data_IF_560092481980
#
_entry.id   IF_560092481980
#
_cell.length_a   1.000
_cell.length_b   1.000
_cell.length_c   1.000
_cell.angle_alpha   90.00
_cell.angle_beta   90.00
_cell.angle_gamma   90.00
#
_symmetry.space_group_name_H-M   'P 1'
#
loop_
_entity.id
_entity.type
_entity.pdbx_description
1 polymer ?
#
# COMPACT_ATOMS: atom_id res chain seq x y z
N UNK A 1 5.28 9.85 -27.96
CA UNK A 1 5.03 9.84 -26.23
C UNK A 1 6.40 9.12 -25.48
N UNK A 2 6.76 9.47 -24.69
CA UNK A 2 7.77 8.75 -23.66
C UNK A 2 7.04 8.93 -22.60
N UNK A 3 6.90 7.46 -21.98
CA UNK A 3 6.51 7.44 -20.26
C UNK A 3 7.23 8.08 -19.70
N UNK A 4 7.01 8.59 -18.56
CA UNK A 4 8.29 8.54 -16.96
C UNK A 4 7.94 7.22 -16.42
N UNK A 5 9.43 6.50 -16.22
CA UNK A 5 9.45 5.72 -15.03
C UNK A 5 10.21 5.84 -13.98
N UNK A 6 9.67 5.71 -12.60
CA UNK A 6 10.53 6.17 -11.35
C UNK A 6 10.56 4.55 -10.75
N UNK A 7 12.43 4.69 -10.48
CA UNK A 7 12.87 3.36 -9.29
C UNK A 7 13.73 3.31 -8.86
N UNK A 8 13.86 3.23 -8.04
CA UNK A 8 14.84 3.56 -6.50
C UNK A 8 14.56 2.21 -6.16
N UNK A 9 15.64 1.81 -5.61
CA UNK A 9 16.58 0.75 -4.60
C UNK A 9 15.85 0.94 -3.36
N UNK A 10 14.48 -0.16 -2.42
CA UNK A 10 14.27 -0.34 -0.94
C UNK A 10 15.27 -1.35 -1.00
N UNK A 11 16.26 -1.13 0.07
CA UNK A 11 16.66 -2.27 0.93
C UNK A 11 16.38 -2.93 1.83
N UNK A 12 15.42 -2.39 2.51
CA UNK A 12 14.64 -3.68 3.67
C UNK A 12 13.04 -3.16 3.42
N UNK A 13 12.46 -3.84 4.46
CA UNK A 13 10.97 -3.73 4.56
C UNK A 13 10.63 -2.89 5.99
N UNK A 14 11.43 -2.41 6.57
CA UNK A 14 11.04 -1.31 7.66
C UNK A 14 10.70 -0.05 7.16
N UNK A 15 9.41 0.03 7.82
CA UNK A 15 9.09 1.35 7.50
C UNK A 15 8.98 2.62 7.09
N UNK A 16 10.17 2.86 7.66
CA UNK A 16 11.11 4.16 7.25
C UNK A 16 11.23 4.36 5.72
N UNK A 17 12.11 3.23 5.62
CA UNK A 17 12.86 3.03 4.77
C UNK A 17 11.93 2.56 3.05
N UNK A 18 10.82 2.24 3.33
CA UNK A 18 9.88 1.71 2.97
C UNK A 18 8.88 3.37 2.07
N UNK A 19 8.34 3.85 3.57
CA UNK A 19 8.11 4.84 3.20
C UNK A 19 8.80 6.20 2.76
N UNK A 20 10.05 6.49 2.88
CA UNK A 20 11.05 7.59 2.27
C UNK A 20 11.29 7.18 0.56
N UNK A 21 11.22 5.61 0.30
CA UNK A 21 11.30 4.91 -0.80
C UNK A 21 9.87 5.69 -1.83
N UNK A 22 8.68 5.12 -1.20
CA UNK A 22 7.75 5.74 -2.09
C UNK A 22 7.64 7.15 -2.16
N UNK A 23 7.69 7.68 -1.24
CA UNK A 23 7.70 8.95 -1.34
C UNK A 23 8.27 9.74 -2.26
N UNK A 24 9.52 9.25 -2.65
CA UNK A 24 11.11 9.77 -3.57
C UNK A 24 10.07 9.11 -4.88
N UNK A 25 9.75 8.12 -5.36
CA UNK A 25 9.54 7.11 -6.15
C UNK A 25 8.06 8.28 -6.72
N UNK A 26 6.91 8.46 -5.74
CA UNK A 26 5.34 9.61 -6.19
C UNK A 26 5.74 10.79 -6.43
N UNK A 27 6.70 11.24 -5.62
CA UNK A 27 7.04 12.70 -6.01
C UNK A 27 7.60 13.11 -7.80
N UNK A 28 8.57 12.04 -8.06
CA UNK A 28 9.15 12.06 -9.50
C UNK A 28 7.85 11.96 -10.18
N UNK A 29 7.22 11.40 -10.14
CA UNK A 29 5.85 10.92 -11.01
C UNK A 29 5.09 11.68 -10.84
N UNK A 30 4.92 13.49 -10.01
CA UNK A 30 4.51 14.32 -9.75
C UNK A 30 2.98 13.99 -8.72
N UNK A 31 3.48 13.15 -7.92
CA UNK A 31 2.67 13.07 -6.75
C UNK A 31 1.21 12.21 -6.95
N UNK A 32 0.52 11.87 -6.02
CA UNK A 32 -0.89 11.03 -5.41
C UNK A 32 -2.09 12.53 -5.96
N UNK A 33 -2.08 13.75 -5.29
CA UNK A 33 -2.87 14.95 -5.38
C UNK A 33 -3.39 14.76 -6.04
N UNK A 34 -3.38 15.17 -7.46
CA UNK A 34 -3.94 15.24 -8.64
C UNK A 34 -4.63 13.81 -8.79
N UNK A 35 -4.59 12.67 -8.99
CA UNK A 35 -5.12 11.65 -8.86
C UNK A 35 -6.15 11.20 -7.60
N UNK A 36 -5.74 11.33 -6.49
CA UNK A 36 -6.90 11.38 -5.24
C UNK A 36 -7.42 12.03 -4.02
N UNK A 37 -6.99 13.22 -4.72
CA UNK A 37 -7.43 14.38 -3.48
C UNK A 37 -8.68 14.66 -3.57
N UNK A 38 -9.59 14.80 -2.49
CA UNK A 38 -11.15 14.70 -2.10
C UNK A 38 -11.81 13.60 -2.40
N UNK A 39 -11.24 12.61 -3.26
CA UNK A 39 -11.83 11.33 -3.37
C UNK A 39 -11.88 9.72 -2.27
N UNK A 40 -12.67 8.64 -2.23
CA UNK A 40 -12.38 7.31 -1.24
C UNK A 40 -11.53 6.49 -2.60
N UNK A 41 -10.38 6.38 -1.87
CA UNK A 41 -9.73 5.10 -2.60
C UNK A 41 -9.53 4.21 -2.34
N UNK A 42 -9.83 2.73 -3.44
CA UNK A 42 -9.29 1.52 -2.61
C UNK A 42 -8.09 1.24 -3.41
N UNK A 43 -7.38 1.09 -2.21
CA UNK A 43 -6.15 -0.04 -2.61
C UNK A 43 -6.22 -1.65 -2.91
N UNK A 44 -5.74 -2.14 -4.11
CA UNK A 44 -5.76 -3.68 -4.45
C UNK A 44 -4.61 -4.17 -4.64
N UNK A 45 -3.90 -4.47 -3.05
CA UNK A 45 -2.81 -5.06 -2.93
C UNK A 45 -2.06 -6.18 -4.02
N UNK A 46 -2.75 -7.00 -4.13
CA UNK A 46 -2.61 -8.14 -4.91
C UNK A 46 -2.41 -9.51 -4.03
N UNK A 47 -3.59 -9.46 -2.96
CA UNK A 47 -3.73 -10.94 -2.30
C UNK A 47 -3.64 -11.97 -2.70
N UNK A 48 -2.72 -12.99 -2.55
CA UNK A 48 -2.80 -14.72 -3.20
C UNK A 48 -3.70 -15.79 -2.10
N UNK A 49 -2.86 -15.96 -1.23
CA UNK A 49 -3.16 -16.55 -0.26
C UNK A 49 -2.81 -16.44 1.53
N UNK A 50 -3.19 -16.46 2.39
CA UNK A 50 -3.02 -16.42 4.03
C UNK A 50 -1.75 -17.02 4.10
N UNK A 51 -0.54 -16.29 3.75
CA UNK A 51 1.27 -16.97 3.83
C UNK A 51 1.50 -15.96 4.87
N UNK A 52 2.77 -16.66 5.30
CA UNK A 52 3.40 -15.87 6.26
C UNK A 52 4.10 -15.13 5.47
N UNK A 53 4.55 -13.75 5.62
CA UNK A 53 5.12 -12.51 5.09
C UNK A 53 6.88 -12.86 4.24
N UNK A 54 7.42 -14.13 5.31
CA UNK A 54 8.64 -14.88 4.92
C UNK A 54 8.53 -15.51 3.70
N UNK A 55 7.66 -15.87 2.97
CA UNK A 55 7.19 -15.96 2.10
C UNK A 55 6.80 -15.74 1.02
N UNK A 56 6.75 -14.61 0.54
CA UNK A 56 6.68 -13.26 -0.05
C UNK A 56 5.57 -13.69 -1.19
N UNK A 57 4.37 -14.25 -0.78
CA UNK A 57 3.38 -14.64 -1.60
C UNK A 57 2.56 -13.41 -1.79
N UNK A 58 2.36 -12.54 -1.41
CA UNK A 58 1.28 -11.33 -1.45
C UNK A 58 1.81 -9.68 -0.88
N UNK A 59 1.98 -8.87 -1.09
CA UNK A 59 2.69 -7.63 -1.48
C UNK A 59 2.77 -7.36 0.38
N UNK A 60 4.11 -6.74 0.30
CA UNK A 60 4.85 -6.95 1.65
C UNK A 60 3.28 -5.67 2.47
N UNK A 61 2.90 -5.83 3.70
CA UNK A 61 2.44 -4.78 4.60
C UNK A 61 2.70 -4.11 4.75
N UNK A 62 4.18 -3.46 5.25
CA UNK A 62 4.60 -1.88 4.90
C UNK A 62 4.26 -1.50 3.62
N UNK A 63 4.44 -2.29 2.12
CA UNK A 63 4.14 -1.02 1.32
C UNK A 63 2.49 -0.68 1.36
N UNK A 64 1.51 -1.68 1.29
CA UNK A 64 0.41 -1.34 1.44
C UNK A 64 0.20 -0.07 2.16
N UNK A 65 0.83 -0.04 3.23
CA UNK A 65 0.36 1.04 4.82
C UNK A 65 1.32 2.32 4.01
N UNK A 66 2.03 1.99 3.64
CA UNK A 66 2.89 3.45 3.28
C UNK A 66 2.14 4.38 2.42
N UNK A 67 1.54 3.47 1.21
CA UNK A 67 1.04 3.94 0.21
C UNK A 67 -0.24 4.33 0.43
N UNK A 68 -0.96 3.94 1.42
CA UNK A 68 -2.28 3.94 2.24
C UNK A 68 -2.27 5.67 2.74
N UNK A 69 -1.16 5.48 3.69
CA UNK A 69 -0.69 6.84 4.16
C UNK A 69 -0.48 7.73 3.31
N UNK A 70 0.42 7.48 1.91
CA UNK A 70 0.52 8.99 1.16
C UNK A 70 -0.45 9.08 0.30
N UNK A 71 -1.38 8.72 0.06
CA UNK A 71 -2.95 8.47 -0.30
C UNK A 71 -3.59 9.32 0.23
N UNK A 72 -3.92 8.82 2.00
CA UNK A 72 -4.41 10.33 2.55
C UNK A 72 -3.80 11.27 2.65
N UNK A 73 -2.58 11.93 3.14
CA UNK A 73 -1.43 13.10 3.00
C UNK A 73 -1.56 13.32 1.57
N UNK A 74 -2.15 12.97 0.71
CA UNK A 74 -2.23 13.57 -0.50
C UNK A 74 -3.30 14.34 -0.96
N UNK A 75 -4.39 14.04 0.12
CA UNK A 75 -5.70 14.34 0.55
C UNK A 75 -6.48 13.52 0.08
N UNK A 76 -6.47 12.61 0.20
CA UNK A 76 -8.00 11.30 -0.29
C UNK A 76 -8.75 11.35 1.32
N UNK A 77 -10.29 11.73 0.84
CA UNK A 77 -11.33 11.78 1.65
C UNK A 77 -11.16 10.49 2.73
N UNK A 78 -10.67 9.23 1.98
CA UNK A 78 -10.69 8.21 2.98
C UNK A 78 -9.94 7.00 2.24
N UNK A 79 -9.39 6.11 2.46
CA UNK A 79 -8.66 4.73 2.13
C UNK A 79 -9.75 3.63 2.47
N UNK A 80 -9.18 2.46 1.63
CA UNK A 80 -10.11 1.07 1.99
C UNK A 80 -8.88 0.20 1.10
N UNK A 81 -8.45 -0.88 1.38
CA UNK A 81 -7.95 -2.05 0.94
C UNK A 81 -9.16 -3.08 0.55
N UNK A 82 -9.06 -3.45 -0.58
CA UNK A 82 -9.45 -4.59 -0.62
C UNK A 82 -8.87 -5.71 -1.94
N UNK A 83 -9.35 -7.20 -1.59
CA UNK A 83 -8.76 -7.64 -3.03
C UNK A 83 -10.06 -9.06 -2.78
N UNK A 84 -9.92 -10.06 -3.83
CA UNK A 84 -10.15 -10.96 -4.10
C UNK A 84 -9.36 -11.88 -4.26
N UNK A 85 -8.54 -12.34 -3.01
CA UNK A 85 -7.63 -13.70 -2.89
C UNK A 85 -7.80 -14.78 -3.69
N UNK A 86 -7.12 -15.55 -4.20
CA UNK A 86 -7.43 -16.93 -4.93
C UNK A 86 -7.71 -17.70 -4.00
N UNK A 87 -6.93 -17.88 -2.78
CA UNK A 87 -7.69 -18.48 -1.20
C UNK A 87 -7.58 -17.43 -0.43
N UNK A 88 -8.51 -17.92 0.15
CA UNK A 88 -9.08 -17.18 1.73
C UNK A 88 -10.03 -15.78 1.54
N UNK A 89 -10.32 -15.49 2.95
CA UNK A 89 -10.83 -14.00 2.35
C UNK A 89 -9.73 -12.84 2.60
N UNK A 90 -9.85 -11.62 1.84
CA UNK A 90 -8.96 -10.86 2.34
C UNK A 90 -8.47 -10.08 3.59
N UNK A 91 -9.19 -10.06 4.30
CA UNK A 91 -9.40 -9.73 5.37
C UNK A 91 -8.49 -10.87 6.50
N UNK A 92 -8.75 -12.35 6.01
CA UNK A 92 -7.76 -13.14 6.64
C UNK A 92 -6.19 -13.07 6.25
N UNK A 93 -6.52 -12.79 5.17
CA UNK A 93 -4.64 -12.54 4.25
C UNK A 93 -4.03 -11.45 4.89
N UNK A 94 -4.39 -10.05 5.17
CA UNK A 94 -4.52 -9.09 5.97
C UNK A 94 -3.76 -9.16 7.08
N UNK A 95 -4.56 -9.99 8.25
CA UNK A 95 -4.14 -10.06 9.06
C UNK A 95 -2.99 -10.96 9.23
N UNK A 96 -3.14 -11.86 8.33
CA UNK A 96 -1.93 -12.88 8.71
C UNK A 96 -0.73 -12.10 8.09
N UNK A 97 -0.62 -11.25 7.57
CA UNK A 97 0.36 -10.77 7.26
C UNK A 97 0.89 -9.36 7.76
N UNK A 98 -0.16 -8.97 9.22
CA UNK A 98 0.30 -8.30 10.44
C UNK A 98 -0.46 -6.63 9.35
N UNK A 99 -0.85 -6.76 8.38
CA UNK A 99 -1.34 -5.36 7.80
C UNK A 99 -2.29 -4.97 8.83
N UNK A 100 -3.15 -5.76 9.14
CA UNK A 100 -4.27 -4.74 10.34
C UNK A 100 -3.88 -3.68 11.11
N UNK A 101 -2.85 -3.91 11.41
CA UNK A 101 -2.09 -3.37 12.91
C UNK A 101 -1.68 -2.04 12.06
N UNK A 102 -1.20 -2.38 11.13
CA UNK A 102 -0.47 -0.76 10.85
C UNK A 102 -1.57 -0.07 9.79
N UNK A 103 -2.52 -0.48 9.52
CA UNK A 103 -3.53 0.45 9.14
C UNK A 103 -4.69 0.64 9.96
N UNK A 104 -4.51 0.56 11.36
CA UNK A 104 -5.46 1.06 12.17
C UNK A 104 -5.35 2.37 12.55
N UNK A 105 -4.26 2.78 13.02
CA UNK A 105 -4.23 4.33 13.13
C UNK A 105 -4.29 5.40 11.48
N UNK A 106 -4.20 4.90 10.66
CA UNK A 106 -4.43 5.39 9.98
C UNK A 106 -6.18 5.62 9.74
N UNK A 107 -6.92 4.69 10.10
CA UNK A 107 -8.27 4.73 10.13
C UNK A 107 -8.85 4.08 8.96
N UNK A 108 -8.33 2.86 8.65
CA UNK A 108 -8.37 2.51 7.16
C UNK A 108 -8.85 0.61 7.12
N UNK A 109 -9.41 0.41 6.77
CA UNK A 109 -10.14 -1.00 6.79
C UNK A 109 -10.01 -1.76 5.64
N UNK A 110 -9.64 -3.22 5.91
CA UNK A 110 -9.94 -4.33 5.11
C UNK A 110 -10.66 -5.05 4.90
#
# INVERSE_FOLDING_TARGET
MTMRVSLHRCTDYEPVVVKETIGRMLAELGGLEPCVSGKHVLLKPNFLAPRSVKKAVTTHPAVIAAVAEAALEAGARGVSVADSPAVGKARRVARKIGLIELLEPLGVEV
#
